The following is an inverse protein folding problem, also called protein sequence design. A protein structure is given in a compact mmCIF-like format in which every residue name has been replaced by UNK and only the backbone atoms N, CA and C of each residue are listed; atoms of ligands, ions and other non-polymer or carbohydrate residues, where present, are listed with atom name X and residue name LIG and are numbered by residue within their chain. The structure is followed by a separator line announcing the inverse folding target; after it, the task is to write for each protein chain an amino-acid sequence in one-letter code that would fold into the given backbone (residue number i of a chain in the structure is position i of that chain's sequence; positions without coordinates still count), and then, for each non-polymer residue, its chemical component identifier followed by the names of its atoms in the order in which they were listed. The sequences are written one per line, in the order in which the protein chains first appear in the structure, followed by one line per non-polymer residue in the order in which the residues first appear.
data_IF_338694925834
#
_entry.id   IF_338694925834
#
_cell.length_a   1.000
_cell.length_b   1.000
_cell.length_c   1.000
_cell.angle_alpha   90.00
_cell.angle_beta   90.00
_cell.angle_gamma   90.00
#
_symmetry.space_group_name_H-M   'P 1'
#
loop_
_entity.id
_entity.type
_entity.pdbx_description
1 polymer ?
#
# COMPACT_ATOMS: atom_id res chain seq x y z
N UNK A 1 95.38 11.35 45.80
CA UNK A 1 94.18 12.31 46.66
C UNK A 1 93.39 13.33 45.74
N UNK A 2 93.76 13.62 44.56
CA UNK A 2 93.87 14.54 43.50
C UNK A 2 92.83 14.40 42.22
N UNK A 3 92.00 13.32 42.38
CA UNK A 3 91.44 12.21 41.16
C UNK A 3 89.81 12.68 41.24
N UNK A 4 89.37 12.71 42.21
CA UNK A 4 88.12 12.93 43.01
C UNK A 4 87.27 14.96 42.69
N UNK A 5 88.28 15.76 42.22
CA UNK A 5 87.54 16.97 42.23
C UNK A 5 87.24 17.49 40.80
N UNK A 6 87.48 16.37 39.75
CA UNK A 6 87.28 16.85 38.59
C UNK A 6 85.63 16.22 37.53
N UNK A 7 85.24 15.68 38.17
CA UNK A 7 84.06 14.46 38.15
C UNK A 7 82.89 15.54 38.78
N UNK A 8 82.99 16.41 39.75
CA UNK A 8 82.45 16.87 40.26
C UNK A 8 81.63 17.91 39.70
N UNK A 9 82.15 18.87 38.69
CA UNK A 9 81.84 20.28 37.70
C UNK A 9 81.27 19.86 36.17
N UNK A 10 81.70 18.34 36.01
CA UNK A 10 81.22 18.04 34.72
C UNK A 10 79.30 17.88 34.39
N UNK A 11 79.32 17.36 35.57
CA UNK A 11 77.65 17.24 35.77
C UNK A 11 76.54 18.25 36.21
N UNK A 12 76.76 19.44 36.24
CA UNK A 12 76.12 20.30 36.36
C UNK A 12 76.10 21.20 34.99
N UNK A 13 76.12 21.11 34.17
CA UNK A 13 76.21 21.95 33.25
C UNK A 13 75.70 21.25 31.72
N UNK A 14 75.78 20.18 32.24
CA UNK A 14 75.15 18.90 30.98
C UNK A 14 73.56 18.39 31.25
N UNK A 15 73.00 19.06 32.41
CA UNK A 15 71.38 18.97 32.87
C UNK A 15 70.49 20.29 32.04
N UNK A 16 71.40 21.34 31.47
CA UNK A 16 70.56 21.79 30.44
C UNK A 16 70.06 21.22 29.04
N UNK A 17 71.36 20.83 28.74
CA UNK A 17 71.70 20.29 27.39
C UNK A 17 70.41 19.04 27.57
N UNK A 18 70.16 18.53 28.30
CA UNK A 18 69.71 16.93 28.08
C UNK A 18 68.13 17.48 27.99
N UNK A 19 67.96 18.51 28.85
CA UNK A 19 66.41 19.02 29.16
C UNK A 19 66.12 19.76 28.00
N UNK A 20 66.99 20.40 27.04
CA UNK A 20 66.97 20.80 25.74
C UNK A 20 66.84 19.97 24.29
N UNK A 21 67.63 18.56 24.79
CA UNK A 21 67.17 17.86 23.85
C UNK A 21 65.95 17.11 23.62
N UNK A 22 65.50 16.34 25.01
CA UNK A 22 63.94 15.94 25.60
C UNK A 22 62.60 17.12 25.29
N UNK A 23 62.90 18.64 25.52
CA UNK A 23 62.03 19.05 24.86
C UNK A 23 61.99 19.45 23.50
N UNK A 24 63.26 19.02 22.39
CA UNK A 24 63.20 19.42 21.14
C UNK A 24 62.21 17.87 20.72
N UNK A 25 62.58 16.27 21.26
CA UNK A 25 62.31 15.24 20.84
C UNK A 25 60.56 15.34 21.36
N UNK A 26 60.11 15.63 22.69
CA UNK A 26 58.49 15.90 22.84
C UNK A 26 57.94 16.38 22.25
N UNK A 27 58.35 17.70 21.45
CA UNK A 27 57.63 18.87 20.24
C UNK A 27 57.52 18.10 18.90
N UNK A 28 58.83 17.51 18.69
CA UNK A 28 58.72 17.00 17.76
C UNK A 28 57.77 15.52 17.54
N UNK A 29 57.97 14.52 18.53
CA UNK A 29 56.90 14.08 19.08
C UNK A 29 54.99 14.67 19.19
N UNK A 30 55.22 15.52 19.51
CA UNK A 30 53.84 16.21 19.78
C UNK A 30 53.47 16.67 18.04
N UNK A 31 54.05 17.05 17.33
CA UNK A 31 54.05 17.03 15.79
C UNK A 31 53.40 16.18 15.36
N UNK A 32 54.05 15.06 15.29
CA UNK A 32 53.92 13.46 14.64
C UNK A 32 52.60 13.00 15.13
N UNK A 33 52.39 12.79 16.45
CA UNK A 33 51.11 12.45 17.23
C UNK A 33 49.59 13.47 16.49
N UNK A 34 50.33 14.44 15.99
CA UNK A 34 48.93 15.32 16.21
C UNK A 34 48.62 15.28 14.21
N UNK A 35 49.60 14.92 13.60
CA UNK A 35 49.22 15.28 12.05
C UNK A 35 48.86 13.41 12.09
N UNK A 36 49.21 12.23 12.64
CA UNK A 36 48.98 11.24 12.62
C UNK A 36 46.96 10.92 13.41
N UNK A 37 47.32 11.89 14.29
CA UNK A 37 45.74 12.23 14.76
C UNK A 37 44.24 12.96 13.36
N UNK A 38 45.25 13.56 13.39
CA UNK A 38 44.47 14.59 12.19
C UNK A 38 44.19 13.62 10.73
N UNK A 39 45.44 13.18 10.55
CA UNK A 39 44.74 12.11 9.13
C UNK A 39 44.17 10.84 9.59
N UNK A 40 44.05 10.52 11.12
CA UNK A 40 43.08 9.49 11.18
C UNK A 40 41.68 9.72 11.28
N UNK A 41 41.92 10.91 11.73
CA UNK A 41 40.23 11.39 11.98
C UNK A 41 39.70 11.80 10.34
N UNK A 42 40.60 12.13 9.48
CA UNK A 42 40.12 12.69 8.08
C UNK A 42 39.54 11.10 7.40
N UNK A 43 40.32 10.15 7.76
CA UNK A 43 40.31 8.62 6.99
C UNK A 43 39.12 8.25 7.72
N UNK A 44 38.30 8.61 8.88
CA UNK A 44 37.08 7.95 9.74
C UNK A 44 36.78 8.91 8.91
N UNK A 45 36.12 10.00 8.93
CA UNK A 45 35.19 10.38 8.13
C UNK A 45 34.93 10.96 6.62
N UNK A 46 36.17 10.19 5.90
CA UNK A 46 35.58 9.72 4.31
C UNK A 46 35.08 8.13 4.39
N UNK A 47 35.53 7.64 5.27
CA UNK A 47 35.06 5.88 5.54
C UNK A 47 33.43 6.25 5.58
N UNK A 48 33.25 6.47 6.57
CA UNK A 48 31.82 7.09 7.37
C UNK A 48 30.93 7.59 6.02
N UNK A 49 31.60 8.38 5.57
CA UNK A 49 30.82 9.07 4.56
C UNK A 49 30.24 8.01 3.32
N UNK A 50 31.49 7.87 2.78
CA UNK A 50 31.40 6.78 2.02
C UNK A 50 30.20 5.20 2.32
N UNK A 51 30.26 4.95 2.99
CA UNK A 51 29.26 4.32 4.23
C UNK A 51 28.17 4.76 4.47
N UNK A 52 27.89 5.70 4.37
CA UNK A 52 27.02 6.70 4.50
C UNK A 52 25.75 7.18 3.17
N UNK A 53 26.62 6.71 2.39
CA UNK A 53 26.65 7.17 0.68
C UNK A 53 26.17 5.59 -0.11
N UNK A 54 26.47 4.94 0.42
CA UNK A 54 25.97 3.11 0.28
C UNK A 54 24.74 2.75 0.88
N UNK A 55 24.64 3.44 1.86
CA UNK A 55 23.21 3.00 2.59
C UNK A 55 22.02 4.44 2.15
N UNK A 56 22.54 5.23 1.43
CA UNK A 56 21.78 6.17 0.96
C UNK A 56 21.41 6.18 -0.40
N UNK A 57 22.08 5.06 -1.18
CA UNK A 57 22.01 4.88 -2.50
C UNK A 57 20.71 3.73 -2.49
N UNK A 58 20.99 2.80 -1.63
CA UNK A 58 20.18 2.03 -1.19
C UNK A 58 18.97 2.14 -0.82
N UNK A 59 18.61 2.87 0.03
CA UNK A 59 17.86 3.69 0.40
C UNK A 59 16.68 4.31 -0.66
N UNK A 60 17.75 4.61 -1.44
CA UNK A 60 17.24 5.59 -2.64
C UNK A 60 16.55 4.76 -4.10
N UNK A 61 16.93 3.89 -4.29
CA UNK A 61 16.61 2.63 -4.90
C UNK A 61 15.56 1.75 -4.83
N UNK A 62 15.67 1.48 -3.35
CA UNK A 62 14.24 0.91 -2.50
C UNK A 62 13.19 1.62 -2.36
N UNK A 63 13.43 2.73 -2.60
CA UNK A 63 12.06 3.84 -2.64
C UNK A 63 11.73 4.19 -4.20
N UNK A 64 12.32 3.45 -5.04
CA UNK A 64 12.18 3.54 -6.62
C UNK A 64 11.07 2.09 -6.78
N UNK A 65 11.64 1.18 -6.47
CA UNK A 65 11.27 -0.27 -6.53
C UNK A 65 9.62 -0.44 -4.87
N UNK A 66 9.46 0.16 -4.00
CA UNK A 66 8.52 0.27 -3.12
C UNK A 66 7.37 1.22 -3.97
N UNK A 67 7.77 2.22 -4.83
CA UNK A 67 6.95 3.15 -5.89
C UNK A 67 6.42 2.27 -6.88
N UNK A 68 7.33 1.73 -7.34
CA UNK A 68 7.02 0.71 -8.81
C UNK A 68 5.89 -0.39 -8.12
N UNK A 69 6.19 -0.87 -6.85
CA UNK A 69 5.10 -2.14 -6.62
C UNK A 69 3.62 -1.15 -5.90
N UNK A 70 3.73 -0.19 -5.40
CA UNK A 70 2.51 0.69 -4.97
C UNK A 70 1.73 0.54 -6.20
N UNK A 71 2.61 1.88 -7.30
CA UNK A 71 1.87 1.71 -8.63
C UNK A 71 1.03 0.23 -9.05
N UNK A 72 1.10 -0.34 -8.98
CA UNK A 72 0.94 -2.18 -9.71
C UNK A 72 0.12 -2.46 -8.76
N UNK A 73 -0.55 -2.25 -7.45
CA UNK A 73 -1.82 -2.82 -6.61
C UNK A 73 -3.08 -2.08 -7.25
N UNK A 74 -3.83 -2.32 -7.32
CA UNK A 74 -5.46 -1.58 -7.30
C UNK A 74 -5.88 -0.76 -5.62
N UNK A 75 -5.14 -1.32 -4.44
CA UNK A 75 -5.40 -0.72 -3.50
C UNK A 75 -4.28 0.54 -3.34
N UNK A 76 -3.15 0.13 -3.76
CA UNK A 76 -2.02 1.17 -3.27
C UNK A 76 -2.07 2.79 -4.10
N UNK A 77 -2.92 2.69 -5.21
CA UNK A 77 -3.12 4.27 -6.07
C UNK A 77 -1.80 4.72 -6.39
N UNK A 78 -1.72 5.06 -7.08
CA UNK A 78 -0.48 6.49 -7.52
C UNK A 78 -1.20 7.16 -6.31
N UNK A 79 0.40 7.59 -5.61
CA UNK A 79 0.40 8.67 -4.72
C UNK A 79 0.90 9.67 -5.53
N UNK A 80 1.10 11.13 -5.35
CA UNK A 80 1.79 12.17 -5.65
C UNK A 80 3.38 12.18 -5.12
N UNK A 81 3.32 11.03 -3.87
CA UNK A 81 4.44 11.14 -2.89
C UNK A 81 4.83 10.02 -1.79
N UNK A 82 5.52 9.22 -2.08
CA UNK A 82 5.95 7.98 -1.24
C UNK A 82 6.75 8.01 -0.11
N UNK A 83 6.86 8.57 1.11
CA UNK A 83 7.81 8.66 2.26
C UNK A 83 8.00 7.26 2.91
N UNK A 84 8.98 6.98 3.23
CA UNK A 84 9.20 6.00 4.65
C UNK A 84 10.71 6.82 5.65
N UNK A 85 10.37 7.03 6.71
CA UNK A 85 10.72 7.42 8.27
C UNK A 85 11.81 6.22 8.88
N UNK A 86 11.16 5.37 8.79
CA UNK A 86 12.21 4.01 8.76
C UNK A 86 12.89 3.55 8.12
N UNK A 87 14.12 3.29 8.20
CA UNK A 87 15.05 2.39 7.40
C UNK A 87 14.22 0.67 6.75
N UNK A 88 14.29 1.29 5.19
CA UNK A 88 15.11 2.30 4.47
C UNK A 88 14.38 3.65 4.26
N UNK A 89 15.16 4.69 4.44
CA UNK A 89 14.22 6.21 4.75
C UNK A 89 14.37 6.65 3.67
N UNK A 90 13.55 7.12 2.61
CA UNK A 90 12.81 7.62 1.41
C UNK A 90 12.07 8.46 1.20
N UNK A 91 12.46 9.47 0.51
CA UNK A 91 11.05 10.31 -0.59
C UNK A 91 10.81 10.01 -1.84
N UNK A 92 9.97 9.33 -2.32
CA UNK A 92 9.52 9.52 -3.87
C UNK A 92 8.70 10.23 -4.36
N UNK A 93 9.17 11.32 -4.92
CA UNK A 93 8.08 12.36 -5.98
C UNK A 93 8.00 11.38 -7.39
N UNK A 94 6.56 11.54 -7.64
CA UNK A 94 6.41 10.64 -8.84
C UNK A 94 6.18 12.30 -9.80
N UNK A 95 6.43 12.05 -11.24
CA UNK A 95 5.33 13.13 -12.05
C UNK A 95 5.12 12.15 -13.56
N UNK A 96 4.63 12.69 -13.95
CA UNK A 96 4.41 11.63 -15.28
C UNK A 96 4.71 13.59 -16.49
N UNK A 97 4.93 12.13 -17.82
CA UNK A 97 4.58 13.24 -19.22
C UNK A 97 4.10 12.32 -20.37
N UNK A 98 3.44 13.13 -21.41
CA UNK A 98 2.94 12.69 -22.12
C UNK A 98 3.45 12.32 -23.66
N UNK A 99 5.06 12.62 -23.30
CA UNK A 99 6.36 12.74 -24.57
C UNK A 99 6.24 11.18 -24.91
N UNK A 100 6.82 10.44 -25.97
CA UNK A 100 7.82 8.88 -26.12
C UNK A 100 8.44 9.00 -25.63
N UNK A 101 8.66 7.98 -24.89
CA UNK A 101 10.09 7.56 -23.63
C UNK A 101 11.47 7.59 -25.17
N UNK A 102 12.07 8.52 -24.61
CA UNK A 102 13.46 8.91 -25.30
C UNK A 102 14.89 7.63 -25.14
N UNK A 103 15.48 6.90 -25.65
CA UNK A 103 16.64 6.27 -25.73
C UNK A 103 18.13 7.07 -24.62
N UNK A 104 18.11 8.56 -25.16
CA UNK A 104 18.65 9.44 -24.89
C UNK A 104 18.71 10.30 -23.60
N UNK A 105 19.51 10.75 -22.64
CA UNK A 105 19.20 11.25 -21.29
C UNK A 105 18.27 12.57 -21.79
N UNK A 106 17.71 12.13 -20.89
CA UNK A 106 16.18 12.86 -21.26
C UNK A 106 16.48 14.21 -20.76
N UNK A 107 16.37 15.58 -21.77
CA UNK A 107 16.20 16.85 -21.39
C UNK A 107 14.67 17.22 -21.31
N UNK A 108 13.98 16.47 -21.21
CA UNK A 108 12.38 16.80 -20.86
C UNK A 108 12.11 17.62 -20.02
N UNK A 109 11.39 18.74 -19.84
CA UNK A 109 10.99 19.73 -19.23
C UNK A 109 9.78 19.99 -18.65
N UNK A 110 8.95 18.74 -19.37
CA UNK A 110 7.16 18.72 -19.34
C UNK A 110 7.16 18.02 -18.41
N UNK A 111 7.47 17.76 -17.91
CA UNK A 111 7.12 16.53 -16.43
C UNK A 111 5.86 17.32 -15.46
N UNK A 112 4.87 16.91 -15.49
CA UNK A 112 4.04 17.45 -14.57
C UNK A 112 3.85 16.77 -13.45
N UNK A 113 3.78 17.22 -12.25
CA UNK A 113 4.08 16.00 -10.79
C UNK A 113 2.54 16.08 -10.49
N UNK A 114 2.57 14.94 -9.78
CA UNK A 114 1.33 13.94 -9.35
C UNK A 114 1.69 13.05 -9.96
N UNK A 115 -0.08 13.00 -10.16
CA UNK A 115 -0.60 10.74 -10.76
C UNK A 115 -0.98 11.24 -11.59
N UNK A 116 -0.90 10.50 -13.20
CA UNK A 116 -1.15 10.67 -14.92
C UNK A 116 -3.12 9.89 -13.92
N UNK A 117 -4.01 10.99 -14.44
CA UNK A 117 -5.36 10.99 -14.45
C UNK A 117 -5.52 10.75 -15.80
N UNK A 118 -4.92 10.37 -16.56
CA UNK A 118 -5.71 10.49 -18.57
C UNK A 118 -4.52 8.83 -18.77
N UNK A 119 -5.35 8.87 -20.21
CA UNK A 119 -4.95 7.56 -20.59
C UNK A 119 -3.70 8.20 -21.55
N UNK A 120 -3.55 9.24 -22.17
CA UNK A 120 -2.25 10.06 -23.07
C UNK A 120 -1.18 10.26 -22.30
N UNK A 121 -0.99 9.62 -21.03
CA UNK A 121 0.60 9.52 -20.18
C UNK A 121 1.21 8.31 -20.96
N UNK A 122 2.60 8.82 -20.81
CA UNK A 122 3.36 7.78 -22.08
C UNK A 122 4.49 7.23 -21.17
N UNK A 123 4.78 8.12 -19.86
CA UNK A 123 5.94 7.71 -19.26
C UNK A 123 5.56 8.43 -17.83
N UNK A 124 6.42 7.43 -16.52
CA UNK A 124 6.80 7.89 -15.29
C UNK A 124 8.15 8.37 -15.02
N UNK A 125 8.33 9.16 -14.49
CA UNK A 125 9.68 9.60 -13.73
C UNK A 125 9.32 9.37 -12.08
N UNK A 126 9.80 8.55 -11.53
CA UNK A 126 10.14 8.73 -9.60
C UNK A 126 11.54 9.52 -9.55
N UNK A 127 11.52 10.33 -9.04
CA UNK A 127 12.48 11.29 -7.99
C UNK A 127 12.90 10.53 -6.73
N UNK A 128 13.46 9.89 -6.33
CA UNK A 128 13.65 8.95 -5.28
C UNK A 128 15.47 10.26 -4.47
N UNK A 129 14.71 10.20 -3.09
CA UNK A 129 15.64 11.42 -2.41
C UNK A 129 16.08 9.78 -0.92
N UNK A 130 17.16 8.93 -1.07
CA UNK A 130 17.58 8.22 -0.20
C UNK A 130 18.22 8.76 1.00
N UNK A 131 17.97 8.90 2.37
CA UNK A 131 18.87 9.10 3.28
C UNK A 131 19.16 8.34 3.81
N UNK A 132 20.72 8.23 4.47
CA UNK A 132 21.35 6.54 5.28
C UNK A 132 20.97 7.13 6.65
N UNK A 133 20.76 6.11 7.18
CA UNK A 133 20.11 5.73 8.83
C UNK A 133 21.40 6.27 9.43
N UNK A 134 22.88 6.02 8.89
CA UNK A 134 23.88 6.33 9.86
C UNK A 134 24.51 7.66 9.08
N UNK A 135 24.98 8.81 9.85
CA UNK A 135 25.71 10.09 8.79
C UNK A 135 26.88 9.62 9.13
N UNK A 136 27.61 10.11 7.92
CA UNK A 136 29.37 10.52 8.21
C UNK A 136 29.59 11.20 9.34
N UNK A 137 30.53 10.82 10.53
CA UNK A 137 31.33 11.37 11.00
C UNK A 137 32.42 12.74 10.45
N UNK A 138 32.88 13.11 11.32
CA UNK A 138 33.87 14.64 11.53
C UNK A 138 33.33 15.82 10.31
N UNK A 139 31.79 15.70 10.45
CA UNK A 139 31.61 16.48 9.93
C UNK A 139 31.54 16.42 8.19
N UNK A 140 31.66 15.59 8.00
CA UNK A 140 31.50 14.75 6.28
C UNK A 140 30.01 14.40 6.33
N UNK A 141 29.25 15.24 5.55
CA UNK A 141 28.28 15.25 5.18
C UNK A 141 27.87 14.13 3.65
N UNK A 142 29.16 14.12 2.88
CA UNK A 142 28.86 14.16 1.88
C UNK A 142 27.90 12.93 1.44
N UNK A 143 27.61 11.58 2.02
CA UNK A 143 27.23 10.43 1.94
C UNK A 143 25.47 10.58 2.46
N UNK A 144 25.31 11.56 3.13
CA UNK A 144 24.40 11.13 3.86
C UNK A 144 22.76 11.60 3.04
N UNK A 145 22.99 11.82 1.71
CA UNK A 145 21.43 11.86 1.00
C UNK A 145 22.11 11.47 -0.52
N UNK A 146 21.48 10.54 -1.18
CA UNK A 146 21.74 10.10 -2.60
C UNK A 146 19.91 10.09 -2.85
N UNK A 147 20.48 10.85 -4.34
CA UNK A 147 19.04 11.17 -5.43
C UNK A 147 19.55 10.35 -6.53
N UNK A 148 18.25 9.76 -7.04
CA UNK A 148 18.47 9.04 -8.19
C UNK A 148 16.85 9.47 -8.63
N UNK A 149 16.54 8.87 -10.08
CA UNK A 149 15.93 9.25 -10.94
C UNK A 149 15.72 8.34 -11.70
N UNK A 150 14.50 7.62 -11.65
CA UNK A 150 14.36 6.36 -12.69
C UNK A 150 12.82 6.53 -13.59
N UNK A 151 13.08 6.31 -14.67
CA UNK A 151 11.96 6.96 -16.37
C UNK A 151 11.58 5.29 -16.59
N UNK A 152 10.27 5.28 -16.56
CA UNK A 152 9.40 3.95 -17.03
C UNK A 152 8.56 4.61 -18.33
N UNK A 153 8.48 3.96 -19.09
CA UNK A 153 7.47 3.42 -19.74
C UNK A 153 5.78 3.25 -19.22
N UNK A 154 5.30 3.63 -19.24
CA UNK A 154 3.64 3.74 -18.48
C UNK A 154 2.76 3.55 -19.30
N UNK A 155 1.73 2.52 -19.22
CA UNK A 155 0.61 2.63 -19.73
C UNK A 155 -0.25 2.12 -18.58
N UNK A 156 -1.66 3.61 -18.69
CA UNK A 156 -2.43 3.04 -17.97
C UNK A 156 -3.33 2.24 -18.44
N UNK A 157 -3.28 0.46 -17.65
CA UNK A 157 -3.86 -0.17 -17.81
C UNK A 157 -5.00 0.03 -17.18
N UNK A 158 -6.24 0.50 -17.85
CA UNK A 158 -7.51 0.77 -17.00
C UNK A 158 -7.99 -0.77 -16.81
N UNK A 159 -8.20 -1.52 -15.14
CA UNK A 159 -8.07 -2.55 -14.75
C UNK A 159 -9.96 -2.15 -14.99
N UNK A 160 -10.07 -3.29 -16.03
CA UNK A 160 -11.73 -3.70 -15.93
C UNK A 160 -12.35 -3.41 -14.82
N UNK A 161 -12.94 -1.86 -14.78
CA UNK A 161 -13.83 -1.68 -13.72
C UNK A 161 -14.33 -2.50 -12.90
N UNK A 162 -13.92 -2.80 -11.74
CA UNK A 162 -14.61 -3.13 -10.44
C UNK A 162 -14.58 -1.92 -9.68
N UNK A 163 -15.02 -0.59 -9.99
CA UNK A 163 -14.85 -0.05 -8.94
C UNK A 163 -15.62 -0.25 -7.51
N UNK A 164 -15.21 -0.51 -6.55
CA UNK A 164 -15.62 -1.22 -5.11
C UNK A 164 -17.42 -0.76 -5.03
N UNK A 165 -18.19 -1.52 -5.04
CA UNK A 165 -19.18 -0.83 -4.87
C UNK A 165 -19.67 -0.97 -3.32
N UNK A 166 -19.23 -1.72 -2.77
CA UNK A 166 -18.81 -2.06 -1.10
C UNK A 166 -19.38 -3.69 -1.04
N UNK A 167 -19.32 -4.36 -2.37
CA UNK A 167 -20.25 -5.47 -2.50
C UNK A 167 -19.15 -6.42 -2.24
N UNK A 168 -19.63 -7.85 -1.10
CA UNK A 168 -18.43 -8.82 -0.13
C UNK A 168 -18.68 -9.44 -1.70
N UNK A 169 -19.57 -9.86 -2.59
CA UNK A 169 -19.57 -10.46 -3.58
C UNK A 169 -20.03 -9.78 -5.08
N UNK A 170 -18.94 -9.56 -5.94
CA UNK A 170 -19.65 -8.51 -6.85
C UNK A 170 -19.57 -9.87 -8.74
N UNK A 171 -20.59 -9.98 -9.59
CA UNK A 171 -20.10 -9.96 -10.40
C UNK A 171 -21.03 -9.42 -11.42
N UNK A 172 -20.48 -9.30 -12.46
CA UNK A 172 -21.24 -8.56 -14.03
C UNK A 172 -22.26 -8.94 -15.01
N UNK A 173 -21.74 -9.95 -15.03
CA UNK A 173 -22.70 -11.02 -16.00
C UNK A 173 -22.28 -12.59 -15.22
N UNK A 174 -22.97 -12.70 -14.29
CA UNK A 174 -23.21 -14.18 -13.35
C UNK A 174 -23.89 -15.44 -14.25
N UNK A 175 -23.70 -16.15 -15.10
CA UNK A 175 -24.06 -17.38 -15.20
C UNK A 175 -24.16 -18.60 -14.63
N UNK A 176 -23.75 -18.87 -13.28
CA UNK A 176 -24.26 -19.87 -12.66
C UNK A 176 -24.67 -19.23 -11.05
N UNK A 177 -26.68 -18.83 -11.34
CA UNK A 177 -27.21 -18.47 -10.21
C UNK A 177 -27.28 -19.26 -8.93
N UNK A 178 -26.86 -20.43 -8.82
CA UNK A 178 -26.94 -21.51 -7.68
C UNK A 178 -25.91 -20.87 -6.81
N UNK A 179 -26.90 -20.73 -5.55
CA UNK A 179 -26.25 -20.46 -4.19
C UNK A 179 -26.34 -21.64 -3.13
N UNK A 180 -25.81 -22.28 -2.94
CA UNK A 180 -26.33 -23.40 -2.37
C UNK A 180 -24.60 -23.38 -1.06
N UNK A 181 -25.46 -23.88 0.01
CA UNK A 181 -24.51 -23.76 1.31
C UNK A 181 -23.53 -22.51 1.72
N UNK A 182 -23.87 -21.37 1.22
CA UNK A 182 -23.13 -19.70 1.40
C UNK A 182 -23.24 -19.62 2.88
N UNK A 183 -22.50 -19.17 3.81
CA UNK A 183 -22.73 -18.21 4.63
C UNK A 183 -21.78 -17.50 4.43
N UNK A 184 -22.85 -16.04 4.39
CA UNK A 184 -21.81 -14.34 4.51
C UNK A 184 -21.89 -13.98 5.79
N UNK A 185 -20.84 -13.68 6.66
CA UNK A 185 -21.23 -13.24 8.00
C UNK A 185 -20.67 -11.32 8.03
N UNK A 186 -21.23 -10.51 9.03
CA UNK A 186 -20.68 -9.67 8.20
C UNK A 186 -19.37 -9.30 9.63
N UNK A 187 -18.28 -8.46 9.20
CA UNK A 187 -17.52 -8.06 9.98
C UNK A 187 -17.73 -6.52 10.51
N UNK A 188 -17.66 -6.20 11.58
CA UNK A 188 -17.53 -4.87 11.58
C UNK A 188 -19.09 -4.14 11.97
N UNK A 189 -19.67 -2.75 11.36
CA UNK A 189 -20.21 -2.59 11.25
C UNK A 189 -20.77 -2.71 9.89
N UNK A 190 -20.09 -2.91 8.98
CA UNK A 190 -20.25 -2.54 7.75
C UNK A 190 -21.44 -3.78 7.01
N UNK A 191 -22.19 -3.86 6.44
CA UNK A 191 -22.98 -4.62 6.21
C UNK A 191 -22.63 -5.20 4.92
N UNK A 192 -22.29 -6.82 4.15
CA UNK A 192 -21.85 -7.32 3.26
C UNK A 192 -22.84 -6.99 2.36
N UNK A 193 -22.75 -6.91 1.03
CA UNK A 193 -23.68 -7.24 -0.60
C UNK A 193 -23.02 -8.30 -0.85
N UNK A 194 -24.56 -9.12 -1.76
CA UNK A 194 -24.30 -9.33 -3.19
C UNK A 194 -24.64 -8.65 -4.34
N UNK A 195 -24.09 -8.34 -5.24
CA UNK A 195 -24.20 -7.32 -6.29
C UNK A 195 -23.96 -8.17 -7.21
N UNK A 196 -25.13 -8.77 -8.34
CA UNK A 196 -24.44 -8.99 -9.43
C UNK A 196 -25.41 -7.66 -10.12
N UNK A 197 -24.79 -7.34 -11.63
CA UNK A 197 -25.28 -6.44 -12.33
C UNK A 197 -26.28 -6.94 -13.26
N UNK A 198 -26.07 -8.01 -13.55
CA UNK A 198 -25.97 -8.98 -14.65
C UNK A 198 -26.21 -10.21 -14.69
N UNK A 199 -27.87 -11.65 -14.28
CA UNK A 199 -27.64 -13.04 -13.92
C UNK A 199 -28.43 -12.87 -12.71
N UNK A 200 -29.15 -13.72 -12.40
CA UNK A 200 -29.94 -14.06 -11.42
C UNK A 200 -29.80 -14.95 -9.99
N UNK A 201 -30.25 -15.04 -9.14
CA UNK A 201 -29.97 -15.83 -7.93
C UNK A 201 -31.00 -17.44 -7.33
N UNK A 202 -30.74 -17.98 -7.28
CA UNK A 202 -31.21 -19.25 -7.38
C UNK A 202 -30.56 -19.80 -5.95
N UNK A 203 -30.97 -19.23 -4.46
CA UNK A 203 -30.80 -20.24 -3.17
C UNK A 203 -31.31 -22.07 -3.41
N UNK A 204 -30.64 -22.64 -3.24
CA UNK A 204 -31.48 -24.07 -3.25
C UNK A 204 -30.92 -24.73 -2.23
N UNK A 205 -30.73 -24.56 -0.70
CA UNK A 205 -30.14 -24.77 0.53
C UNK A 205 -30.15 -23.51 1.30
N UNK A 206 -29.55 -23.63 2.97
CA UNK A 206 -30.23 -23.18 3.87
C UNK A 206 -28.90 -22.33 3.95
N UNK A 207 -28.62 -21.10 3.05
CA UNK A 207 -27.78 -20.27 2.55
C UNK A 207 -27.99 -19.05 3.78
N UNK A 208 -27.07 -18.60 4.41
CA UNK A 208 -27.67 -17.31 4.99
C UNK A 208 -26.45 -16.13 4.66
N UNK A 209 -27.40 -15.04 4.42
CA UNK A 209 -26.79 -13.56 3.88
C UNK A 209 -27.26 -12.65 4.89
N UNK A 210 -25.67 -12.23 6.17
CA UNK A 210 -26.30 -11.42 6.22
C UNK A 210 -26.23 -9.65 6.53
N UNK A 211 -26.90 -9.73 5.25
CA UNK A 211 -26.53 -8.10 4.22
C UNK A 211 -27.44 -8.23 3.01
N UNK A 212 -27.03 -7.50 2.69
CA UNK A 212 -28.31 -6.91 0.98
C UNK A 212 -27.74 -7.57 -0.08
N UNK A 213 -29.14 -8.04 -1.02
CA UNK A 213 -28.39 -9.01 -2.29
C UNK A 213 -29.20 -7.92 -3.04
N UNK A 214 -28.64 -7.61 -4.11
CA UNK A 214 -29.04 -6.50 -5.35
C UNK A 214 -28.60 -7.21 -6.88
N UNK A 215 -29.79 -7.96 -7.55
CA UNK A 215 -29.50 -8.33 -8.78
C UNK A 215 -30.13 -7.14 -9.58
N UNK A 216 -29.37 -6.25 -10.49
CA UNK A 216 -29.63 -4.78 -11.54
C UNK A 216 -30.26 -5.41 -12.45
N UNK A 217 -30.31 -7.10 -13.21
CA UNK A 217 -30.82 -7.53 -14.14
C UNK A 217 -31.64 -9.11 -14.17
N UNK A 218 -31.34 -9.48 -13.05
CA UNK A 218 -31.82 -10.54 -12.97
C UNK A 218 -33.00 -10.90 -12.02
N UNK A 219 -33.25 -11.86 -11.66
CA UNK A 219 -34.67 -12.41 -10.61
C UNK A 219 -33.82 -13.09 -9.88
N UNK A 220 -34.93 -13.06 -8.91
CA UNK A 220 -34.43 -14.09 -7.26
C UNK A 220 -35.03 -15.26 -6.77
N UNK A 221 -34.85 -16.25 -6.89
CA UNK A 221 -35.90 -17.43 -5.78
C UNK A 221 -34.81 -18.22 -4.98
N UNK A 222 -35.33 -18.12 -3.96
CA UNK A 222 -34.85 -18.67 -2.37
C UNK A 222 -36.06 -19.32 -1.69
N UNK A 223 -34.86 -20.72 -1.91
CA UNK A 223 -36.18 -22.16 -1.96
C UNK A 223 -35.40 -22.45 0.01
N UNK A 224 -35.39 -23.36 0.28
CA UNK A 224 -34.86 -24.62 1.49
C UNK A 224 -34.42 -24.02 2.52
N UNK A 225 -34.84 -22.91 2.96
CA UNK A 225 -34.19 -22.47 4.48
C UNK A 225 -33.62 -21.13 3.81
N UNK A 226 -33.25 -20.73 2.48
CA UNK A 226 -32.61 -19.31 2.38
C UNK A 226 -32.88 -18.10 3.11
N UNK A 227 -32.00 -17.48 3.92
CA UNK A 227 -32.48 -16.27 5.13
C UNK A 227 -31.05 -15.44 4.25
N UNK A 228 -31.69 -14.33 4.08
CA UNK A 228 -31.23 -12.67 4.17
C UNK A 228 -31.82 -11.37 5.21
N UNK A 229 -30.73 -11.41 5.87
CA UNK A 229 -30.57 -10.72 6.93
C UNK A 229 -30.13 -9.39 6.10
N UNK A 230 -31.09 -8.73 5.49
CA UNK A 230 -30.95 -7.06 4.81
C UNK A 230 -32.37 -7.26 3.50
N UNK A 231 -31.93 -6.21 2.98
CA UNK A 231 -32.49 -6.03 1.80
C UNK A 231 -32.79 -6.37 0.31
N UNK A 232 -33.11 -7.50 -0.04
CA UNK A 232 -33.53 -8.13 -1.34
C UNK A 232 -34.14 -7.14 -2.35
N UNK A 233 -33.38 -6.76 -3.76
CA UNK A 233 -33.25 -5.94 -4.79
C UNK A 233 -33.32 -7.09 -5.86
N UNK A 234 -34.23 -6.71 -6.73
CA UNK A 234 -34.13 -7.40 -7.77
C UNK A 234 -34.82 -6.52 -9.36
N UNK A 235 -33.79 -7.19 -10.60
CA UNK A 235 -34.73 -6.06 -11.42
C UNK A 235 -35.99 -7.47 -12.21
N UNK A 236 -35.68 -8.44 -11.89
CA UNK A 236 -36.67 -9.34 -12.36
C UNK A 236 -37.82 -9.75 -11.10
N UNK A 237 -38.82 -11.18 -11.69
CA UNK A 237 -39.40 -11.61 -10.50
C UNK A 237 -38.69 -12.16 -9.33
N UNK A 238 -39.75 -11.91 -8.66
CA UNK A 238 -38.70 -12.84 -6.56
C UNK A 238 -39.56 -13.86 -6.42
N UNK A 239 -39.37 -14.84 -6.11
CA UNK A 239 -40.11 -16.21 -5.58
C UNK A 239 -39.10 -16.97 -4.08
N UNK A 240 -39.86 -16.19 -3.39
CA UNK A 240 -39.40 -16.96 -2.27
C UNK A 240 -40.88 -18.30 -1.61
N UNK A 241 -40.00 -19.53 -1.40
CA UNK A 241 -39.93 -20.60 -1.03
C UNK A 241 -39.16 -20.74 0.20
N UNK A 242 -40.61 -20.85 1.37
CA UNK A 242 -39.75 -21.96 2.83
C UNK A 242 -38.09 -20.85 2.96
N UNK A 243 -38.42 -19.18 3.17
CA UNK A 243 -36.88 -18.51 3.17
C UNK A 243 -37.67 -17.27 3.73
N UNK A 244 -36.78 -16.82 4.41
CA UNK A 244 -36.87 -15.16 4.95
C UNK A 244 -35.83 -14.38 4.64
N UNK A 245 -36.48 -13.09 4.59
CA UNK A 245 -35.97 -11.39 4.49
C UNK A 245 -36.45 -10.88 5.39
N UNK A 246 -35.62 -10.58 6.33
CA UNK A 246 -35.38 -9.54 7.72
C UNK A 246 -35.96 -8.26 6.81
N UNK A 247 -35.24 -7.75 5.95
CA UNK A 247 -35.35 -6.47 5.04
C UNK A 247 -36.74 -6.20 4.27
N UNK A 248 -36.22 -5.20 3.42
CA UNK A 248 -37.27 -4.83 2.24
C UNK A 248 -37.11 -5.89 1.07
N UNK A 249 -38.65 -5.71 0.63
CA UNK A 249 -38.13 -6.93 -1.16
C UNK A 249 -38.68 -6.16 -1.87
N UNK A 250 -38.04 -5.56 -2.89
CA UNK A 250 -38.49 -4.61 -4.10
C UNK A 250 -38.02 -5.41 -5.47
N UNK A 251 -39.08 -5.59 -6.32
CA UNK A 251 -38.84 -6.17 -7.49
C UNK A 251 -39.10 -4.91 -8.33
N UNK A 252 -38.15 -4.88 -9.39
CA UNK A 252 -38.74 -3.25 -10.32
C UNK A 252 -39.37 -4.13 -11.99
N UNK A 253 -39.58 -5.46 -12.40
CA UNK A 253 -39.32 -5.50 -13.70
C UNK A 253 -39.71 -7.07 -13.79
N UNK A 254 -40.67 -7.95 -13.92
CA UNK A 254 -41.03 -9.05 -14.80
C UNK A 254 -42.49 -9.86 -14.88
N UNK A 255 -42.42 -10.96 -14.93
CA UNK A 255 -43.22 -11.66 -15.58
C UNK A 255 -44.78 -11.85 -14.45
N UNK A 256 -46.06 -12.23 -14.28
CA UNK A 256 -46.25 -12.36 -13.23
C UNK A 256 -46.49 -14.06 -12.63
N UNK A 257 -46.28 -14.17 -11.53
CA UNK A 257 -46.23 -13.37 -10.16
C UNK A 257 -45.03 -11.94 -10.54
N UNK A 258 -44.72 -10.63 -9.97
CA UNK A 258 -43.87 -10.23 -9.90
C UNK A 258 -43.39 -10.44 -8.20
N UNK A 259 -43.87 -10.49 -7.32
CA UNK A 259 -43.58 -11.19 -6.35
C UNK A 259 -44.08 -12.81 -5.58
N UNK A 260 -43.82 -13.43 -5.84
CA UNK A 260 -44.20 -14.42 -5.09
C UNK A 260 -43.71 -15.13 -3.32
N UNK A 261 -45.31 -15.54 -2.62
CA UNK A 261 -44.40 -15.99 -0.97
C UNK A 261 -45.19 -17.39 -1.55
N UNK A 262 -44.83 -18.59 -1.05
CA UNK A 262 -44.91 -19.46 -0.75
C UNK A 262 -44.39 -20.64 0.41
N UNK A 263 -45.03 -21.21 0.95
CA UNK A 263 -44.60 -22.49 1.71
C UNK A 263 -43.63 -22.09 3.18
N UNK A 264 -44.06 -20.93 3.55
CA UNK A 264 -43.52 -20.78 4.52
C UNK A 264 -42.50 -19.53 4.48
N UNK A 265 -43.04 -18.72 3.17
CA UNK A 265 -42.07 -17.55 2.75
C UNK A 265 -42.44 -16.44 3.68
N UNK A 266 -41.24 -15.95 4.31
CA UNK A 266 -41.07 -14.71 5.10
C UNK A 266 -40.81 -13.53 4.81
N UNK A 267 -41.54 -12.40 5.07
CA UNK A 267 -41.01 -10.92 4.35
C UNK A 267 -41.17 -9.86 6.03
N UNK A 268 -39.89 -10.17 6.81
CA UNK A 268 -39.90 -9.33 8.57
C UNK A 268 -40.34 -7.92 8.13
N UNK A 269 -39.86 -7.36 6.93
CA UNK A 269 -39.35 -5.87 6.10
C UNK A 269 -41.09 -5.70 5.30
N UNK A 270 -40.87 -4.90 4.64
CA UNK A 270 -41.73 -4.43 3.39
C UNK A 270 -41.61 -4.97 1.96
N UNK A 271 -42.90 -5.40 1.55
CA UNK A 271 -42.38 -5.83 -0.01
C UNK A 271 -42.90 -4.66 -1.06
N UNK A 272 -42.33 -4.10 -1.27
CA UNK A 272 -42.52 -2.89 -2.76
C UNK A 272 -42.49 -3.64 -4.09
N UNK A 273 -43.53 -4.02 -5.02
CA UNK A 273 -43.73 -4.38 -6.12
C UNK A 273 -44.36 -3.49 -6.92
N UNK A 274 -43.54 -3.43 -8.27
CA UNK A 274 -44.59 -2.37 -9.61
C UNK A 274 -45.31 -3.41 -10.00
N UNK A 275 -46.09 -4.71 -9.73
CA UNK A 275 -47.10 -5.49 -10.03
C UNK A 275 -47.55 -6.35 -9.36
N UNK A 276 -47.96 -7.46 -9.53
CA UNK A 276 -48.95 -8.20 -8.96
C UNK A 276 -48.29 -9.11 -7.88
N UNK A 277 -48.35 -9.40 -6.82
CA UNK A 277 -48.07 -9.81 -5.67
C UNK A 277 -49.10 -11.02 -5.32
N UNK A 278 -48.72 -12.20 -5.52
CA UNK A 278 -48.64 -13.99 -4.83
C UNK A 278 -48.66 -14.48 -3.83
N UNK A 279 -49.35 -14.20 -2.60
CA UNK A 279 -49.23 -15.07 -1.69
C UNK A 279 -50.11 -15.98 -1.55
N UNK A 280 -49.46 -17.56 -1.39
CA UNK A 280 -50.72 -18.53 -1.45
C UNK A 280 -50.86 -18.93 -0.26
N UNK A 281 -51.80 -18.65 1.01
CA UNK A 281 -51.71 -19.19 1.85
C UNK A 281 -52.15 -20.89 2.13
N UNK A 282 -51.12 -21.31 3.48
CA UNK A 282 -51.31 -22.54 3.63
C UNK A 282 -52.77 -22.66 3.90
N UNK A 283 -53.48 -23.65 3.50
CA UNK A 283 -54.54 -24.20 4.01
C UNK A 283 -54.58 -24.78 4.96
N UNK A 284 -54.82 -24.45 6.68
CA UNK A 284 -54.91 -24.82 7.33
C UNK A 284 -56.49 -26.58 7.23
N UNK A 285 -55.83 -27.22 6.42
CA UNK A 285 -56.95 -28.49 6.63
C UNK A 285 -57.03 -28.81 8.35
N UNK A 286 -58.28 -28.50 8.80
CA UNK A 286 -58.90 -28.57 9.89
C UNK A 286 -58.93 -29.75 9.65
N UNK A 287 -58.59 -30.71 10.36
CA UNK A 287 -58.50 -32.53 10.98
C UNK A 287 -57.55 -33.42 10.19
#
# INVERSE_FOLDING_TARGET
MFLDARFRRVGKEESGAALLAAIGLTAVAAIIALTVTSSTIYAVGYSTAIRSGVQAQAAAEGGIDFAAASLGTPAGGCLTQYVSTTAPIFTVNVSYSNVDPSPVPDVDTSWVSGCPTTTAVKRLKRNSIGTADTFGLAGNASGNTRKLSAIYPYTLTALPYLTGTGASIYSYAQTDTTVNNLTITQGGTVLPAIQYLSGSMNCTSGSTIKGNVILGSGAASLASGCVIDGDLYASGTIDLQNSRVYGKVSPSTGTYPLVALSNLAIVDGSVFAAGPVKSRERSEAAS
#
